data_IF_810855240507
#
_entry.id   IF_810855240507
#
_cell.length_a   1.000
_cell.length_b   1.000
_cell.length_c   1.000
_cell.angle_alpha   90.00
_cell.angle_beta   90.00
_cell.angle_gamma   90.00
#
_symmetry.space_group_name_H-M   'P 1'
#
loop_
_entity.id
_entity.type
_entity.pdbx_description
1 polymer ?
#
# COMPACT_ATOMS: atom_id res chain seq x y z
N UNK A 1 25.76 6.44 -5.01
CA UNK A 1 24.53 5.59 -4.70
C UNK A 1 24.29 5.52 -2.94
N UNK A 2 22.64 5.22 -3.14
CA UNK A 2 22.12 5.38 -1.69
C UNK A 2 22.73 3.90 -0.95
N UNK A 3 22.66 3.58 0.47
CA UNK A 3 22.94 2.68 0.67
C UNK A 3 21.61 2.13 1.25
N UNK A 4 21.27 1.35 1.86
CA UNK A 4 20.06 1.01 2.50
C UNK A 4 20.04 1.19 3.72
N UNK A 5 20.74 1.79 4.72
CA UNK A 5 20.66 2.46 6.24
C UNK A 5 20.29 4.44 5.99
N UNK A 6 20.73 4.73 4.66
CA UNK A 6 20.68 5.72 3.91
C UNK A 6 19.42 5.85 3.97
N UNK A 7 19.23 4.49 3.31
CA UNK A 7 17.55 5.02 3.23
C UNK A 7 16.72 4.78 3.79
N UNK A 8 16.70 4.02 4.55
CA UNK A 8 15.70 3.67 5.59
C UNK A 8 15.76 4.90 6.72
N UNK A 9 17.35 5.56 7.49
CA UNK A 9 17.39 7.01 7.76
C UNK A 9 16.67 7.89 7.41
N UNK A 10 16.65 8.04 5.82
CA UNK A 10 15.96 9.08 5.66
C UNK A 10 14.03 9.01 5.33
N UNK A 11 13.73 7.38 5.46
CA UNK A 11 12.34 7.45 5.20
C UNK A 11 11.64 7.65 6.95
N UNK A 12 12.74 7.35 7.40
CA UNK A 12 12.45 7.09 9.47
C UNK A 12 12.13 9.16 9.23
N UNK A 13 13.16 9.77 9.11
CA UNK A 13 13.07 11.08 9.21
C UNK A 13 11.92 12.08 8.45
N UNK A 14 11.19 11.11 7.57
CA UNK A 14 10.80 11.97 6.09
C UNK A 14 9.28 11.52 6.38
N UNK A 15 8.88 10.34 6.67
CA UNK A 15 7.65 9.53 6.73
C UNK A 15 7.16 9.20 8.05
N UNK A 16 7.89 8.73 8.89
CA UNK A 16 7.98 8.32 10.18
C UNK A 16 6.67 8.92 10.82
N UNK A 17 5.65 8.77 11.78
CA UNK A 17 4.49 10.36 12.38
C UNK A 17 4.06 11.10 11.71
N UNK A 18 4.04 11.01 9.90
CA UNK A 18 3.74 12.30 9.32
C UNK A 18 2.40 11.45 8.62
N UNK A 19 1.54 12.65 8.23
CA UNK A 19 0.43 12.22 6.77
C UNK A 19 0.85 12.40 6.05
N UNK A 20 0.54 11.86 4.85
CA UNK A 20 0.84 12.29 3.09
C UNK A 20 1.45 12.81 2.57
N UNK A 21 0.16 14.26 3.25
CA UNK A 21 0.69 15.52 2.29
C UNK A 21 1.36 16.28 3.06
N UNK A 22 2.17 15.52 4.50
CA UNK A 22 3.68 15.85 4.78
C UNK A 22 5.23 15.62 4.14
N UNK A 23 4.84 14.02 3.50
CA UNK A 23 6.45 13.46 2.87
C UNK A 23 6.59 14.15 1.98
N UNK A 24 7.99 13.71 1.69
CA UNK A 24 8.82 14.64 -0.15
C UNK A 24 8.12 14.79 -0.83
N UNK A 25 8.14 15.62 -1.81
CA UNK A 25 7.29 15.46 -2.98
C UNK A 25 7.55 14.14 -3.80
N UNK A 26 9.30 14.05 -4.29
CA UNK A 26 9.71 12.58 -4.62
C UNK A 26 8.59 11.09 -4.07
N UNK A 27 8.70 11.67 -3.04
CA UNK A 27 7.68 10.20 -2.18
C UNK A 27 6.01 10.06 -2.42
N UNK A 28 5.66 11.56 -2.34
CA UNK A 28 4.01 11.92 -2.77
C UNK A 28 4.09 11.47 -4.69
N UNK A 29 4.70 11.48 -5.19
CA UNK A 29 4.69 10.87 -6.31
C UNK A 29 5.25 9.76 -6.99
N UNK A 30 5.83 9.18 -6.01
CA UNK A 30 5.85 7.64 -6.35
C UNK A 30 5.09 6.85 -5.87
N UNK A 31 4.29 7.40 -4.79
CA UNK A 31 3.07 6.44 -4.27
C UNK A 31 1.91 6.77 -5.49
N UNK A 32 1.87 7.83 -6.08
CA UNK A 32 0.66 8.43 -6.90
C UNK A 32 1.16 7.09 -8.11
N UNK A 33 2.12 7.23 -8.70
CA UNK A 33 2.72 6.81 -9.32
C UNK A 33 2.44 4.39 -9.63
N UNK A 34 2.57 4.79 -8.16
CA UNK A 34 2.11 2.92 -7.67
C UNK A 34 1.39 2.92 -7.91
N UNK A 35 0.26 3.56 -7.54
CA UNK A 35 -1.68 3.41 -7.42
C UNK A 35 -1.97 3.35 -8.85
N UNK A 36 -1.33 4.19 -9.58
CA UNK A 36 -1.70 4.39 -11.50
C UNK A 36 -1.40 2.83 -11.91
N UNK A 37 0.15 2.66 -11.52
CA UNK A 37 0.47 1.29 -12.12
C UNK A 37 -0.29 0.14 -12.00
N UNK A 38 -1.08 0.31 -10.57
CA UNK A 38 -1.89 -1.07 -10.00
C UNK A 38 -3.29 -1.34 -10.88
N UNK A 39 -3.93 0.42 -10.60
CA UNK A 39 -4.78 0.71 -11.54
C UNK A 39 -5.23 0.10 -12.71
N UNK A 40 -5.02 -0.86 -13.55
CA UNK A 40 -5.22 -1.28 -14.40
C UNK A 40 -5.89 -0.97 -15.29
N UNK A 41 -7.23 -0.75 -14.95
CA UNK A 41 -8.81 -0.59 -15.52
C UNK A 41 -8.68 1.35 -16.00
N UNK A 42 -7.75 1.96 -15.14
CA UNK A 42 -7.43 3.35 -14.65
C UNK A 42 -9.15 4.27 -14.14
N UNK A 43 -9.67 2.89 -13.42
CA UNK A 43 -11.01 3.53 -12.81
C UNK A 43 -11.48 4.60 -11.82
N UNK A 44 -9.97 4.32 -11.25
CA UNK A 44 -9.93 5.13 -9.93
C UNK A 44 -9.41 4.62 -8.70
N UNK A 45 -9.85 3.15 -8.61
CA UNK A 45 -10.11 2.14 -7.33
C UNK A 45 -9.12 0.86 -7.67
N UNK A 46 -8.25 0.97 -7.46
CA UNK A 46 -7.72 -0.57 -6.96
C UNK A 46 -8.65 -1.57 -6.79
N UNK A 47 -8.98 -2.40 -7.49
CA UNK A 47 -9.86 -3.78 -7.03
C UNK A 47 -9.17 -5.06 -6.47
N UNK A 48 -9.70 -6.24 -6.15
CA UNK A 48 -9.16 -7.18 -5.45
C UNK A 48 -8.39 -7.98 -6.56
N UNK A 49 -8.95 -8.15 -8.25
CA UNK A 49 -8.34 -8.27 -9.14
C UNK A 49 -6.80 -7.57 -9.19
N UNK A 50 -6.89 -6.49 -9.16
CA UNK A 50 -5.59 -6.14 -9.53
C UNK A 50 -5.01 -5.58 -8.51
N UNK A 51 -5.35 -6.00 -6.89
CA UNK A 51 -4.51 -6.02 -6.11
C UNK A 51 -3.83 -7.66 -6.19
N UNK A 52 -4.47 -8.17 -6.39
CA UNK A 52 -3.81 -10.12 -7.10
C UNK A 52 -3.06 -10.26 -7.77
N UNK A 53 -3.34 -9.22 -8.85
CA UNK A 53 -2.06 -9.50 -10.21
C UNK A 53 -1.04 -8.52 -9.50
N UNK A 54 -1.28 -7.05 -9.33
CA UNK A 54 -0.15 -6.76 -8.22
C UNK A 54 1.15 -8.02 -6.90
N UNK A 55 0.19 -8.33 -6.34
CA UNK A 55 1.05 -9.41 -5.49
C UNK A 55 1.44 -10.69 -6.09
N UNK A 56 1.01 -11.28 -7.49
CA UNK A 56 1.79 -12.12 -7.85
C UNK A 56 2.69 -12.02 -8.33
N UNK A 57 3.14 -10.86 -8.90
CA UNK A 57 4.45 -10.37 -9.87
C UNK A 57 5.25 -9.99 -8.67
N UNK A 58 5.08 -10.00 -7.23
CA UNK A 58 6.03 -9.42 -6.56
C UNK A 58 6.77 -10.83 -5.68
N UNK A 59 5.71 -11.65 -5.53
CA UNK A 59 6.07 -12.91 -4.21
C UNK A 59 4.84 -14.43 -5.35
N UNK A 60 5.38 -15.24 -4.70
CA UNK A 60 5.18 -16.66 -5.30
C UNK A 60 4.11 -17.05 -4.19
N UNK A 61 2.49 -17.49 -4.74
CA UNK A 61 1.51 -17.58 -3.37
C UNK A 61 0.79 -18.92 -4.00
N UNK A 62 0.88 -19.60 -3.19
CA UNK A 62 0.12 -21.16 -3.44
C UNK A 62 -1.41 -20.91 -3.30
N UNK A 63 -2.08 -20.45 -3.23
CA UNK A 63 -4.06 -19.81 -2.71
C UNK A 63 -3.69 -18.51 -2.85
N UNK A 64 -4.79 -18.26 -3.69
CA UNK A 64 -5.50 -16.69 -4.49
C UNK A 64 -5.75 -15.88 -2.43
N UNK A 65 -6.66 -17.08 -2.01
CA UNK A 65 -7.58 -16.52 -0.57
C UNK A 65 -6.79 -16.00 0.50
N UNK A 66 -5.36 -16.22 0.27
CA UNK A 66 -4.45 -15.85 1.58
C UNK A 66 -4.42 -13.71 0.46
N UNK A 67 -4.64 -13.65 -0.87
CA UNK A 67 -4.46 -12.60 -0.96
C UNK A 67 -5.69 -11.55 -0.92
N UNK A 68 -6.56 -12.49 -1.07
CA UNK A 68 -8.13 -11.63 -1.01
C UNK A 68 -8.63 -11.71 0.41
N UNK A 69 -7.95 -12.47 1.88
CA UNK A 69 -8.16 -12.00 2.75
C UNK A 69 -7.11 -11.05 3.64
N UNK A 70 -5.97 -10.75 2.44
CA UNK A 70 -5.15 -9.24 2.93
C UNK A 70 -6.04 -8.50 2.67
N UNK A 71 -6.23 -8.49 1.12
CA UNK A 71 -7.22 -6.81 0.61
C UNK A 71 -8.08 -6.66 1.42
N UNK A 72 -8.86 -7.57 1.63
CA UNK A 72 -10.08 -7.49 2.31
C UNK A 72 -9.86 -6.88 3.93
N UNK A 73 -8.84 -7.62 4.41
CA UNK A 73 -8.00 -6.58 5.86
C UNK A 73 -8.08 -5.33 5.74
N UNK A 74 -7.55 -4.64 4.32
CA UNK A 74 -7.43 -3.07 3.83
C UNK A 74 -8.58 -2.00 4.21
N UNK A 75 -9.88 -2.96 3.71
CA UNK A 75 -11.05 -2.25 3.61
C UNK A 75 -11.79 -1.95 4.63
N UNK A 76 -12.04 -0.87 4.58
CA UNK A 76 -13.48 0.07 5.72
C UNK A 76 -14.54 -0.21 4.93
N UNK A 77 -15.85 0.50 5.44
CA UNK A 77 -16.74 0.32 4.89
C UNK A 77 -17.41 1.08 3.94
N UNK A 78 -16.48 2.41 3.62
CA UNK A 78 -16.34 3.31 2.68
C UNK A 78 -16.03 2.85 1.34
N UNK A 79 -14.42 2.31 1.42
CA UNK A 79 -13.70 1.27 0.32
C UNK A 79 -14.58 0.40 -0.40
N UNK A 80 -15.26 -0.50 1.14
CA UNK A 80 -16.86 -1.75 0.40
C UNK A 80 -17.83 -1.02 -0.20
N UNK A 81 -17.93 0.03 -0.68
CA UNK A 81 -19.43 0.14 -1.01
C UNK A 81 -18.47 1.11 -2.40
N UNK A 82 -17.26 1.62 -2.57
CA UNK A 82 -16.64 2.12 -3.86
C UNK A 82 -15.93 0.83 -4.35
N UNK A 83 -16.09 -0.28 -3.92
CA UNK A 83 -15.44 -1.65 -4.55
C UNK A 83 -13.98 -1.50 -4.26
N UNK A 84 -13.39 -0.52 -4.07
CA UNK A 84 -11.43 -1.25 -3.23
C UNK A 84 -10.95 -0.07 -3.00
N UNK A 85 -10.03 0.04 -3.67
CA UNK A 85 -9.50 1.45 -2.64
C UNK A 85 -8.79 2.60 -3.60
N UNK A 86 -9.41 3.69 -3.22
CA UNK A 86 -9.32 5.18 -3.93
C UNK A 86 -7.88 5.44 -3.62
N UNK A 87 -7.24 6.59 -4.52
CA UNK A 87 -6.25 6.95 -4.30
C UNK A 87 -5.97 7.48 -3.21
N UNK A 88 -7.30 8.22 -2.47
CA UNK A 88 -6.90 8.66 -1.17
C UNK A 88 -6.70 7.77 -0.30
N UNK A 89 -7.29 6.96 -0.23
CA UNK A 89 -7.45 5.60 0.90
C UNK A 89 -6.30 4.99 0.71
N UNK A 90 -5.72 4.58 -0.81
CA UNK A 90 -4.20 4.05 -0.62
C UNK A 90 -2.61 4.61 -0.06
N UNK A 91 -3.47 6.60 -0.38
CA UNK A 91 -1.76 7.51 0.17
C UNK A 91 -1.86 7.47 1.81
N UNK A 92 -3.32 7.19 2.51
CA UNK A 92 -3.55 6.95 3.91
C UNK A 92 -2.74 5.41 4.14
N UNK A 93 -2.90 4.20 3.51
CA UNK A 93 -2.22 3.44 4.14
C UNK A 93 -0.97 3.43 3.69
N UNK A 94 -0.88 3.71 2.59
CA UNK A 94 0.89 3.94 2.65
C UNK A 94 1.57 4.67 3.43
N UNK A 95 1.15 6.09 4.29
CA UNK A 95 1.47 6.84 4.82
C UNK A 95 1.80 5.87 6.76
N UNK A 96 0.68 5.24 6.64
CA UNK A 96 0.32 3.91 7.74
C UNK A 96 1.15 3.65 7.78
N UNK A 97 1.69 2.28 6.65
CA UNK A 97 2.38 1.25 6.38
C UNK A 97 4.22 1.90 6.66
N UNK A 98 4.57 3.35 6.64
CA UNK A 98 5.58 3.33 6.70
C UNK A 98 6.01 3.98 8.04
N UNK A 99 4.61 4.27 8.86
CA UNK A 99 4.79 5.65 9.77
C UNK A 99 4.51 4.96 11.37
N UNK A 100 3.28 3.76 10.78
CA UNK A 100 2.74 3.37 12.41
C UNK A 100 4.20 1.94 12.78
N UNK A 101 4.27 2.13 13.75
CA UNK A 101 5.15 0.85 14.86
C UNK A 101 4.34 0.10 15.48
N UNK A 102 2.73 0.05 15.29
CA UNK A 102 1.68 -0.76 16.14
C UNK A 102 1.87 -1.85 15.27
N UNK A 103 1.91 -2.90 15.91
CA UNK A 103 1.77 -4.46 15.47
C UNK A 103 0.56 -4.82 15.28
N UNK A 104 -0.40 -4.11 15.13
CA UNK A 104 -2.08 -4.22 14.71
C UNK A 104 -2.37 -3.17 13.83
N UNK A 105 -0.92 -2.44 13.17
CA UNK A 105 -0.88 -1.64 12.23
C UNK A 105 -2.34 -2.28 10.50
N UNK A 106 -2.94 -1.56 9.95
CA UNK A 106 -4.33 -2.21 9.15
C UNK A 106 -2.89 -2.52 7.73
N UNK A 107 -2.47 -1.42 7.67
CA UNK A 107 -1.88 -1.04 6.49
C UNK A 107 -0.64 -2.15 6.54
N UNK A 108 -0.35 -3.21 7.12
CA UNK A 108 0.58 -4.16 7.16
C UNK A 108 0.62 -5.18 5.57
N UNK A 109 -0.74 -5.32 5.53
CA UNK A 109 -1.17 -5.43 4.03
C UNK A 109 -1.08 -5.22 2.66
N UNK A 110 -0.71 -3.80 2.70
CA UNK A 110 -0.86 -2.93 1.42
C UNK A 110 0.45 -3.43 0.43
N UNK A 111 0.93 -4.30 1.31
CA UNK A 111 1.84 -5.27 -0.59
C UNK A 111 1.61 -7.00 -0.56
N UNK A 112 0.49 -7.52 -0.01
CA UNK A 112 0.40 -8.41 0.28
C UNK A 112 0.60 -9.36 1.54
N UNK A 113 0.24 -10.68 1.87
CA UNK A 113 0.18 -11.38 2.99
C UNK A 113 1.58 -11.08 3.63
N UNK A 114 1.48 -11.36 4.54
CA UNK A 114 3.25 -11.28 5.47
C UNK A 114 3.39 -12.31 5.46
N UNK A 115 2.55 -13.75 5.65
CA UNK A 115 3.13 -14.80 5.85
C UNK A 115 2.80 -15.88 4.64
N UNK A 116 2.95 -16.36 4.06
CA UNK A 116 2.89 -17.50 2.75
C UNK A 116 2.67 -18.67 2.94
#
# INVERSE_FOLDING_TARGET
MITVEEFKTAVKNTCVGKKYDQFPQAMRAFIESNFKMIDINSDGVIGVEEYRYDCIQRMVVEDIKVIDDAFNSLLNDDDRKVGGLTIARYQELFAEFLGDTNENCQAKHLFGPLEL
#
